data_IF_305226735618
#
_entry.id   IF_305226735618
#
_cell.length_a   1.000
_cell.length_b   1.000
_cell.length_c   1.000
_cell.angle_alpha   90.00
_cell.angle_beta   90.00
_cell.angle_gamma   90.00
#
_symmetry.space_group_name_H-M   'P 1'
#
loop_
_entity.id
_entity.type
_entity.pdbx_description
1 polymer ?
#
# COMPACT_ATOMS: atom_id res chain seq x y z
N UNK A 1 70.44 -41.64 -13.12
CA UNK A 1 69.96 -40.35 -14.93
C UNK A 1 68.71 -40.64 -13.83
N UNK A 2 67.85 -42.19 -13.56
CA UNK A 2 66.23 -42.46 -13.52
C UNK A 2 65.75 -41.62 -12.40
N UNK A 3 66.27 -41.78 -11.26
CA UNK A 3 66.02 -40.81 -10.44
C UNK A 3 65.43 -39.36 -10.37
N UNK A 4 66.18 -38.58 -11.52
CA UNK A 4 66.27 -37.31 -11.38
C UNK A 4 65.27 -36.84 -12.16
N UNK A 5 64.60 -37.26 -13.62
CA UNK A 5 63.91 -37.30 -14.20
C UNK A 5 62.29 -37.72 -13.54
N UNK A 6 62.04 -38.59 -12.30
CA UNK A 6 60.92 -38.32 -11.81
C UNK A 6 60.25 -37.27 -11.10
N UNK A 7 61.95 -36.29 -10.39
CA UNK A 7 61.50 -35.07 -9.73
C UNK A 7 61.05 -34.17 -10.75
N UNK A 8 61.77 -33.95 -11.42
CA UNK A 8 61.14 -33.16 -12.84
C UNK A 8 59.44 -32.77 -13.12
N UNK A 9 59.20 -34.43 -13.69
CA UNK A 9 57.74 -34.47 -13.77
C UNK A 9 57.05 -34.05 -12.73
N UNK A 10 57.52 -34.43 -11.30
CA UNK A 10 56.65 -34.11 -10.36
C UNK A 10 56.08 -33.08 -9.93
N UNK A 11 56.98 -31.92 -9.84
CA UNK A 11 57.18 -30.56 -9.73
C UNK A 11 56.54 -30.04 -10.86
N UNK A 12 56.70 -30.08 -11.96
CA UNK A 12 56.03 -30.09 -13.20
C UNK A 12 54.07 -29.76 -13.21
N UNK A 13 53.84 -31.22 -12.94
CA UNK A 13 52.55 -31.36 -12.49
C UNK A 13 51.98 -30.51 -11.13
N UNK A 14 52.73 -30.39 -10.00
CA UNK A 14 52.23 -29.72 -9.19
C UNK A 14 52.05 -28.30 -9.14
N UNK A 15 53.23 -27.81 -9.96
CA UNK A 15 52.97 -26.20 -10.67
C UNK A 15 51.75 -26.28 -11.69
N UNK A 16 51.30 -26.95 -12.48
CA UNK A 16 50.29 -26.99 -13.21
C UNK A 16 48.65 -27.10 -12.31
N UNK A 17 48.59 -27.93 -11.47
CA UNK A 17 47.81 -27.81 -10.71
C UNK A 17 47.15 -26.87 -9.14
N UNK A 18 48.49 -26.22 -8.97
CA UNK A 18 48.26 -24.95 -8.48
C UNK A 18 47.75 -24.02 -9.06
N UNK A 19 48.30 -23.42 -10.04
CA UNK A 19 47.66 -22.44 -11.80
C UNK A 19 46.19 -22.81 -11.67
N UNK A 20 45.57 -23.93 -12.13
CA UNK A 20 44.28 -24.35 -12.04
C UNK A 20 42.94 -23.91 -10.98
N UNK A 21 43.68 -24.23 -9.83
CA UNK A 21 42.97 -23.86 -8.24
C UNK A 21 43.09 -22.61 -8.03
N UNK A 22 44.20 -21.78 -8.72
CA UNK A 22 44.36 -20.12 -8.52
C UNK A 22 43.03 -19.52 -9.99
N UNK A 23 42.85 -19.74 -10.57
CA UNK A 23 42.07 -19.66 -11.57
C UNK A 23 40.66 -19.63 -11.32
N UNK A 24 40.73 -21.24 -10.58
CA UNK A 24 38.73 -21.25 -10.55
C UNK A 24 38.72 -20.14 -9.21
N UNK A 25 39.27 -20.20 -8.17
CA UNK A 25 39.20 -19.10 -7.13
C UNK A 25 38.49 -17.66 -7.44
N UNK A 26 39.23 -17.31 -8.81
CA UNK A 26 38.97 -15.85 -8.81
C UNK A 26 37.57 -15.64 -10.19
N UNK A 27 37.58 -17.14 -10.66
CA UNK A 27 36.27 -16.99 -11.72
C UNK A 27 34.88 -17.11 -10.30
N UNK A 28 35.12 -17.78 -9.12
CA UNK A 28 33.86 -17.53 -8.40
C UNK A 28 33.80 -16.71 -7.76
N UNK A 29 34.51 -15.77 -6.94
CA UNK A 29 34.44 -14.24 -6.80
C UNK A 29 33.74 -13.05 -7.57
N UNK A 30 33.80 -13.67 -9.06
CA UNK A 30 33.32 -12.30 -9.70
C UNK A 30 31.79 -12.98 -9.73
N UNK A 31 31.26 -13.63 -10.51
CA UNK A 31 30.12 -14.47 -10.21
C UNK A 31 28.86 -13.92 -8.73
N UNK A 32 29.60 -14.26 -8.26
CA UNK A 32 29.23 -14.15 -6.63
C UNK A 32 29.26 -12.29 -6.38
N UNK A 33 29.72 -11.49 -7.20
CA UNK A 33 29.82 -9.99 -7.07
C UNK A 33 28.70 -9.44 -7.95
N UNK A 34 28.27 -9.99 -9.23
CA UNK A 34 27.17 -9.74 -10.14
C UNK A 34 26.23 -9.86 -9.37
N UNK A 35 25.74 -11.39 -8.75
CA UNK A 35 24.54 -11.66 -8.15
C UNK A 35 24.36 -10.42 -7.09
N UNK A 36 24.75 -10.27 -6.34
CA UNK A 36 24.84 -9.07 -5.17
C UNK A 36 24.62 -8.09 -5.57
N UNK A 37 24.69 -7.40 -7.02
CA UNK A 37 24.76 -6.38 -7.49
C UNK A 37 23.09 -6.16 -8.01
N UNK A 38 22.99 -7.53 -8.88
CA UNK A 38 21.50 -7.61 -9.71
C UNK A 38 20.35 -7.78 -8.11
N UNK A 39 20.47 -8.06 -7.21
CA UNK A 39 19.61 -7.95 -5.87
C UNK A 39 19.34 -6.52 -5.29
N UNK A 40 20.50 -5.43 -5.81
CA UNK A 40 20.02 -4.48 -5.39
C UNK A 40 18.76 -3.81 -6.04
N UNK A 41 18.51 -3.74 -7.57
CA UNK A 41 17.91 -3.22 -8.35
C UNK A 41 16.20 -3.31 -7.91
N UNK A 42 15.98 -2.36 -7.13
CA UNK A 42 13.97 -2.24 -6.99
C UNK A 42 13.52 -2.63 -8.68
N UNK A 43 12.66 -3.01 -8.87
CA UNK A 43 11.99 -3.00 -10.32
C UNK A 43 11.30 -1.71 -10.60
N UNK A 44 11.66 -1.06 -11.80
CA UNK A 44 10.58 0.08 -11.95
C UNK A 44 9.37 0.25 -11.55
N UNK A 45 8.62 0.85 -11.28
CA UNK A 45 6.89 0.72 -10.67
C UNK A 45 6.71 1.99 -11.32
N UNK A 46 5.97 2.16 -12.08
CA UNK A 46 5.03 3.89 -12.27
C UNK A 46 4.02 4.08 -10.99
N UNK A 47 4.52 5.55 -10.65
CA UNK A 47 4.59 6.00 -9.38
C UNK A 47 2.85 5.67 -9.68
N UNK A 48 2.42 6.24 -8.46
CA UNK A 48 0.96 6.18 -8.55
C UNK A 48 0.56 7.87 -7.81
N UNK A 49 -0.48 8.36 -8.47
CA UNK A 49 -0.67 9.71 -8.05
C UNK A 49 -0.85 10.37 -6.50
N UNK A 50 -1.56 9.42 -6.17
CA UNK A 50 -1.85 9.65 -4.77
C UNK A 50 -1.26 8.21 -3.62
N UNK A 51 0.00 8.05 -4.07
CA UNK A 51 0.80 7.09 -3.24
C UNK A 51 1.26 7.85 -2.25
N UNK A 52 1.35 7.57 -0.84
CA UNK A 52 1.62 8.14 0.59
C UNK A 52 2.65 7.02 1.02
N UNK A 53 3.44 7.70 1.94
CA UNK A 53 4.57 6.60 2.77
C UNK A 53 3.60 6.02 3.46
N UNK A 54 4.17 4.97 4.52
CA UNK A 54 3.72 4.42 5.59
C UNK A 54 2.91 5.01 5.84
N UNK A 55 1.92 5.34 6.83
CA UNK A 55 1.59 5.36 7.56
C UNK A 55 2.55 5.27 9.21
N UNK A 56 2.46 5.87 10.38
CA UNK A 56 3.14 5.97 11.49
C UNK A 56 2.35 5.08 12.52
N UNK A 57 3.01 4.47 13.10
CA UNK A 57 2.12 3.18 14.02
C UNK A 57 1.06 4.06 14.84
N UNK A 58 -0.12 3.17 14.62
CA UNK A 58 -0.90 3.96 15.49
C UNK A 58 -2.14 4.99 14.58
N UNK A 59 -1.78 4.94 13.70
CA UNK A 59 -2.11 6.32 12.40
C UNK A 59 -2.58 5.85 11.01
N UNK A 60 -3.78 6.00 10.29
CA UNK A 60 -4.05 5.96 8.63
C UNK A 60 -3.75 7.21 8.09
N UNK A 61 -3.45 6.91 7.15
CA UNK A 61 -3.70 8.35 5.95
C UNK A 61 -4.89 8.24 5.22
N UNK A 62 -5.50 9.76 5.14
CA UNK A 62 -6.34 9.63 3.88
C UNK A 62 -6.32 10.85 3.15
N UNK A 63 -6.73 10.75 1.87
CA UNK A 63 -6.75 12.30 1.32
C UNK A 63 -8.28 12.89 1.44
N UNK A 64 -8.50 13.81 1.98
CA UNK A 64 -9.46 14.74 2.02
C UNK A 64 -9.78 16.07 0.96
N UNK A 65 -10.95 16.02 0.44
CA UNK A 65 -11.09 17.14 -1.14
C UNK A 65 -11.43 18.58 0.25
N UNK A 66 -10.40 19.36 -0.54
CA UNK A 66 -10.02 20.78 -0.39
C UNK A 66 -10.69 21.45 -1.26
N UNK A 67 -10.73 20.91 -2.34
CA UNK A 67 -11.02 21.96 -3.63
C UNK A 67 -11.51 21.04 -4.67
N UNK A 68 -12.50 21.80 -5.80
CA UNK A 68 -13.13 21.22 -6.97
C UNK A 68 -13.53 21.61 -7.94
N UNK A 69 -13.10 21.82 -8.90
CA UNK A 69 -13.53 22.54 -10.15
C UNK A 69 -12.65 24.09 -9.39
N UNK A 70 -11.79 24.03 -8.86
CA UNK A 70 -11.31 25.43 -8.24
C UNK A 70 -11.82 26.55 -7.48
N UNK A 71 -12.67 25.58 -6.92
CA UNK A 71 -13.70 26.29 -5.59
C UNK A 71 -13.19 25.39 -4.14
N UNK A 72 -13.06 26.14 -3.48
CA UNK A 72 -13.00 26.00 -2.02
C UNK A 72 -14.01 24.98 -1.22
N UNK A 73 -13.62 23.60 -1.08
CA UNK A 73 -15.00 22.96 -0.29
C UNK A 73 -14.56 23.00 1.20
N UNK A 74 -14.79 24.09 1.78
CA UNK A 74 -14.38 24.63 3.00
C UNK A 74 -15.26 23.62 4.49
N UNK A 75 -16.49 23.19 3.63
CA UNK A 75 -17.48 22.72 4.41
C UNK A 75 -17.07 21.10 5.36
N UNK A 76 -16.23 20.83 3.73
CA UNK A 76 -15.66 19.72 3.80
C UNK A 76 -14.73 19.29 4.86
N UNK A 77 -13.59 20.03 4.91
CA UNK A 77 -12.29 20.56 5.55
C UNK A 77 -12.69 20.97 6.71
N UNK A 78 -13.66 21.30 7.49
CA UNK A 78 -13.87 21.79 8.64
C UNK A 78 -15.05 20.58 9.33
N UNK A 79 -15.62 19.40 8.04
CA UNK A 79 -16.12 18.62 8.74
C UNK A 79 -15.12 17.44 9.24
N UNK A 80 -14.32 17.09 8.43
CA UNK A 80 -13.06 16.42 8.68
C UNK A 80 -12.53 16.92 9.84
N UNK A 81 -11.76 17.86 10.14
CA UNK A 81 -11.39 18.33 11.03
C UNK A 81 -12.24 18.32 12.34
N UNK A 82 -13.48 18.37 12.74
CA UNK A 82 -14.06 17.86 13.74
C UNK A 82 -14.63 16.12 14.18
N UNK A 83 -14.44 15.70 13.15
CA UNK A 83 -13.95 14.05 13.12
C UNK A 83 -12.84 13.88 13.92
N UNK A 84 -12.04 14.23 13.70
CA UNK A 84 -10.62 13.68 14.56
C UNK A 84 -9.71 13.59 14.09
N UNK A 85 -9.85 14.33 12.31
CA UNK A 85 -8.53 14.14 11.39
C UNK A 85 -7.96 15.27 11.44
N UNK A 86 -6.33 15.19 11.22
CA UNK A 86 -5.33 16.07 11.67
C UNK A 86 -4.80 16.16 10.48
N UNK A 87 -4.36 17.29 9.79
CA UNK A 87 -3.96 17.90 8.48
C UNK A 87 -2.08 17.57 8.24
N UNK A 88 -1.72 16.57 7.31
CA UNK A 88 0.00 16.23 7.48
C UNK A 88 0.77 17.27 6.84
N UNK A 89 1.49 17.92 7.28
CA UNK A 89 2.70 19.02 6.83
C UNK A 89 4.06 18.12 6.25
N UNK A 90 4.10 18.70 5.45
CA UNK A 90 5.33 18.49 4.39
C UNK A 90 6.80 17.90 5.36
N UNK A 91 6.70 18.83 6.61
CA UNK A 91 7.78 18.28 7.55
C UNK A 91 7.47 17.29 8.17
N UNK A 92 6.57 16.73 8.18
CA UNK A 92 5.82 15.42 9.20
C UNK A 92 6.13 14.44 8.81
N UNK A 93 6.45 13.83 7.01
CA UNK A 93 6.93 13.05 6.09
C UNK A 93 8.32 12.61 6.44
N UNK A 94 8.68 11.49 5.83
CA UNK A 94 10.05 11.09 5.37
C UNK A 94 10.73 11.77 4.35
N UNK A 95 12.29 12.02 4.93
CA UNK A 95 12.61 12.88 3.56
C UNK A 95 12.38 12.19 2.12
N UNK A 96 12.60 10.94 2.53
CA UNK A 96 12.62 9.93 1.30
C UNK A 96 11.31 10.26 0.18
N UNK A 97 10.03 10.22 0.82
CA UNK A 97 8.86 10.81 -0.09
C UNK A 97 8.07 12.40 -0.14
N UNK A 98 9.51 12.82 -1.31
CA UNK A 98 9.01 14.44 -1.46
C UNK A 98 7.76 14.62 -2.33
N UNK A 99 6.16 14.61 -1.89
CA UNK A 99 5.25 15.15 -1.92
C UNK A 99 5.22 16.75 -2.24
N UNK A 100 4.07 17.31 -3.18
CA UNK A 100 4.20 18.32 -3.34
C UNK A 100 3.14 19.53 -2.05
N UNK A 101 3.52 20.22 -1.07
CA UNK A 101 2.89 21.24 -0.17
C UNK A 101 2.51 22.36 -0.92
N UNK A 102 0.50 22.62 -0.39
CA UNK A 102 0.35 23.51 -0.57
C UNK A 102 1.16 25.22 -0.35
N UNK A 103 1.40 26.10 -0.81
CA UNK A 103 2.61 27.33 -1.17
C UNK A 103 1.95 28.32 -0.26
N UNK A 104 0.32 28.54 -0.48
CA UNK A 104 -0.03 29.58 -0.05
C UNK A 104 -1.58 29.09 0.52
N UNK A 105 -2.20 30.03 1.30
CA UNK A 105 -3.69 29.55 1.54
C UNK A 105 -3.77 29.53 2.95
N UNK A 106 -5.10 28.82 3.92
CA UNK A 106 -5.46 28.39 4.92
C UNK A 106 -4.66 27.43 5.24
N UNK A 107 -4.13 26.66 4.54
CA UNK A 107 -3.62 25.29 4.76
C UNK A 107 -2.21 25.24 4.46
N UNK A 108 -1.22 26.04 4.06
CA UNK A 108 -0.02 26.58 3.78
C UNK A 108 0.76 25.15 4.65
N UNK A 109 1.71 24.67 3.93
CA UNK A 109 2.63 23.74 4.01
C UNK A 109 2.27 22.56 4.39
N UNK A 110 0.68 22.02 4.33
CA UNK A 110 0.35 20.66 4.10
C UNK A 110 0.31 20.21 3.18
N UNK A 111 0.09 18.58 2.83
CA UNK A 111 0.64 17.95 1.92
C UNK A 111 -0.66 18.04 0.87
N UNK A 112 -0.15 18.89 -0.29
CA UNK A 112 -1.55 19.02 -1.16
C UNK A 112 -1.38 18.57 -2.56
N UNK A 113 -2.04 17.74 -3.37
CA UNK A 113 -2.29 17.19 -4.37
C UNK A 113 -3.47 17.24 -5.26
N UNK A 114 -3.40 18.37 -6.29
CA UNK A 114 -4.67 18.20 -7.11
C UNK A 114 -6.37 18.64 -6.02
N UNK A 115 -6.34 19.38 -5.38
CA UNK A 115 -7.34 19.89 -4.57
C UNK A 115 -7.76 18.80 -3.64
N UNK A 116 -6.64 17.93 -3.17
CA UNK A 116 -6.55 17.06 -2.05
C UNK A 116 -5.86 17.34 -0.89
N UNK A 117 -6.20 17.42 0.40
CA UNK A 117 -5.60 17.65 1.61
C UNK A 117 -5.10 15.98 2.09
N UNK A 118 -3.96 15.48 2.14
CA UNK A 118 -3.47 14.87 3.38
C UNK A 118 -3.59 14.90 4.40
N UNK A 119 -4.03 13.89 5.11
CA UNK A 119 -4.79 13.73 6.71
C UNK A 119 -4.24 12.34 7.49
N UNK A 120 -4.42 12.26 8.57
CA UNK A 120 -4.18 11.28 9.48
C UNK A 120 -4.99 11.10 10.66
N UNK A 121 -5.89 9.92 10.95
CA UNK A 121 -5.87 9.74 12.07
C UNK A 121 -5.87 8.48 12.82
N UNK A 122 -5.87 8.32 14.31
CA UNK A 122 -5.39 7.44 15.09
C UNK A 122 -6.27 6.17 14.87
N UNK A 123 -6.24 5.21 14.46
CA UNK A 123 -7.04 3.87 13.57
C UNK A 123 -7.72 3.62 15.25
N UNK A 124 -7.93 3.70 16.51
CA UNK A 124 -9.18 3.54 17.15
C UNK A 124 -10.25 4.12 16.65
N UNK A 125 -10.28 5.76 16.24
CA UNK A 125 -11.08 6.51 16.10
C UNK A 125 -11.75 6.25 14.45
N UNK A 126 -11.19 5.58 13.83
CA UNK A 126 -11.41 4.42 12.53
C UNK A 126 -12.50 3.44 12.97
N UNK A 127 -12.43 2.57 14.15
CA UNK A 127 -12.62 1.48 14.54
C UNK A 127 -13.91 1.87 15.23
N UNK A 128 -14.14 2.67 16.13
CA UNK A 128 -15.40 3.29 16.66
C UNK A 128 -16.20 4.02 15.65
N UNK A 129 -15.74 4.56 14.64
CA UNK A 129 -16.07 5.00 13.37
C UNK A 129 -17.03 4.10 12.99
N UNK A 130 -16.46 3.12 11.91
CA UNK A 130 -17.14 1.98 11.55
C UNK A 130 -17.98 1.10 12.29
N UNK A 131 -17.56 0.98 13.46
CA UNK A 131 -18.72 0.81 14.71
C UNK A 131 -20.12 1.21 14.66
N UNK A 132 -19.81 2.69 14.64
CA UNK A 132 -21.03 3.24 14.55
C UNK A 132 -21.89 3.52 13.44
N UNK A 133 -21.17 3.77 12.30
CA UNK A 133 -21.86 3.69 11.14
C UNK A 133 -23.01 2.10 11.12
N UNK A 134 -21.75 0.87 11.21
CA UNK A 134 -22.66 -0.52 11.11
C UNK A 134 -23.63 -0.53 11.74
N UNK A 135 -23.34 0.06 13.23
CA UNK A 135 -25.03 -0.18 14.01
C UNK A 135 -26.12 0.54 13.41
N UNK A 136 -25.78 1.96 12.54
CA UNK A 136 -26.92 2.69 12.03
C UNK A 136 -27.44 1.65 10.90
N UNK A 137 -26.62 1.32 9.74
CA UNK A 137 -26.76 0.47 8.84
C UNK A 137 -27.23 -1.18 9.22
N UNK A 138 -27.11 -1.46 10.20
CA UNK A 138 -28.02 -2.64 10.83
C UNK A 138 -29.32 -2.30 10.99
N UNK A 139 -29.54 -1.08 11.79
CA UNK A 139 -30.80 -0.77 12.18
C UNK A 139 -31.99 -0.22 10.95
N UNK A 140 -30.95 0.30 10.31
CA UNK A 140 -31.37 1.08 8.89
C UNK A 140 -32.69 -0.72 7.85
N UNK A 141 -31.12 -1.07 7.96
CA UNK A 141 -32.02 -2.44 7.31
C UNK A 141 -32.84 -3.32 8.34
N UNK A 142 -33.13 -3.14 9.59
CA UNK A 142 -33.97 -4.14 10.40
C UNK A 142 -35.34 -3.15 10.02
N UNK A 143 -35.36 -1.99 10.22
CA UNK A 143 -36.65 -0.93 9.90
C UNK A 143 -36.98 -1.53 8.39
N UNK A 144 -36.25 -1.80 7.91
CA UNK A 144 -36.80 -2.02 6.05
C UNK A 144 -37.26 -3.29 6.18
N UNK A 145 -36.78 -4.17 6.63
CA UNK A 145 -37.12 -5.78 7.04
C UNK A 145 -38.81 -5.69 7.52
N UNK A 146 -38.91 -5.06 8.58
CA UNK A 146 -39.88 -4.85 9.45
C UNK A 146 -41.13 -4.26 8.61
N UNK A 147 -40.58 -3.21 7.86
CA UNK A 147 -41.48 -2.50 7.25
C UNK A 147 -42.38 -3.54 5.85
N UNK A 148 -41.13 -3.93 5.14
CA UNK A 148 -41.39 -5.41 4.19
C UNK A 148 -42.46 -6.59 4.67
N UNK A 149 -42.50 -6.73 5.93
CA UNK A 149 -42.66 -7.72 6.87
C UNK A 149 -44.53 -7.18 7.06
N UNK A 150 -44.53 -6.05 7.60
CA UNK A 150 -45.50 -5.82 7.78
C UNK A 150 -46.66 -5.32 6.22
N UNK A 151 -46.12 -4.66 4.69
CA UNK A 151 -46.84 -4.78 4.20
C UNK A 151 -47.06 -5.93 2.93
N UNK A 152 -46.40 -7.02 3.30
CA UNK A 152 -46.81 -8.27 2.77
C UNK A 152 -47.66 -8.83 3.36
N UNK A 153 -47.69 -8.50 5.00
CA UNK A 153 -48.84 -9.21 6.05
C UNK A 153 -50.60 -8.38 5.55
N UNK A 154 -50.70 -6.78 5.01
CA UNK A 154 -51.23 -6.22 4.93
C UNK A 154 -51.93 -6.46 3.31
N UNK A 155 -51.57 -7.11 2.34
CA UNK A 155 -51.53 -7.25 1.00
C UNK A 155 -52.30 -8.73 0.96
N UNK A 156 -51.95 -9.41 1.73
CA UNK A 156 -52.34 -10.97 1.84
C UNK A 156 -51.85 -11.65 0.50
N UNK A 157 -50.44 -11.14 -0.14
CA UNK A 157 -49.78 -11.90 -1.27
C UNK A 157 -48.42 -12.21 -0.07
N UNK A 158 -48.44 -13.52 0.31
CA UNK A 158 -47.17 -14.36 0.73
C UNK A 158 -46.11 -14.05 -0.77
N UNK A 159 -45.56 -12.82 -0.30
CA UNK A 159 -44.39 -12.82 -1.33
C UNK A 159 -42.97 -12.99 -0.21
N UNK A 160 -42.78 -14.43 0.13
CA UNK A 160 -42.02 -15.13 0.88
C UNK A 160 -40.25 -14.04 0.52
N UNK A 161 -40.07 -13.08 0.69
CA UNK A 161 -39.08 -12.14 0.74
C UNK A 161 -37.88 -13.37 1.29
N UNK A 162 -36.86 -13.38 0.74
CA UNK A 162 -35.78 -14.61 1.53
C UNK A 162 -34.36 -13.03 1.16
N UNK A 163 -34.25 -12.69 2.25
CA UNK A 163 -33.41 -11.82 2.65
C UNK A 163 -31.62 -12.50 2.26
N UNK A 164 -32.10 -13.59 2.00
CA UNK A 164 -31.09 -14.41 1.51
C UNK A 164 -30.45 -14.27 0.38
N UNK A 165 -31.20 -13.69 -0.88
CA UNK A 165 -30.91 -13.77 -1.95
C UNK A 165 -28.92 -12.96 -2.69
N UNK A 166 -28.48 -13.96 -2.49
CA UNK A 166 -26.90 -13.62 -3.23
C UNK A 166 -27.11 -14.06 -4.56
N UNK A 167 -26.86 -12.75 -5.54
CA UNK A 167 -26.32 -12.47 -6.68
C UNK A 167 -25.35 -12.88 -6.52
N UNK A 168 -24.73 -14.15 -7.55
CA UNK A 168 -23.34 -14.13 -7.81
C UNK A 168 -23.52 -13.89 -9.01
N UNK A 169 -23.00 -12.74 -9.87
CA UNK A 169 -22.78 -12.08 -11.05
C UNK A 169 -21.12 -13.28 -11.40
N UNK A 170 -21.19 -13.84 -12.17
CA UNK A 170 -20.06 -14.55 -12.46
C UNK A 170 -20.01 -13.86 -13.99
N UNK A 171 -19.04 -12.84 -14.29
CA UNK A 171 -18.64 -12.30 -15.35
C UNK A 171 -18.41 -13.92 -16.00
N UNK A 172 -18.51 -14.12 -17.23
CA UNK A 172 -18.04 -15.23 -18.04
C UNK A 172 -16.65 -14.96 -18.52
N UNK A 173 -15.83 -15.80 -18.09
CA UNK A 173 -14.40 -15.92 -19.15
C UNK A 173 -14.53 -16.55 -20.24
N UNK A 174 -14.09 -15.69 -21.51
CA UNK A 174 -14.32 -15.72 -22.92
C UNK A 174 -13.01 -16.19 -22.95
#
# INVERSE_FOLDING_TARGET
>A
LLKRNKKFHKERQNKMTNEIEQETTTRQSRESESHAKESRRTPWRPVRKLETPPAPEGYEYRWIRESMMGQEDRANVSRRLREGWELVRGSDLPEDFNLPTMDSGRHTGVVYNEGLLLAKIPTETIAERNEYYAGKNQQAKEALDNNMFNESARDGRYVKYDSQRKSNVTFGKK
#
